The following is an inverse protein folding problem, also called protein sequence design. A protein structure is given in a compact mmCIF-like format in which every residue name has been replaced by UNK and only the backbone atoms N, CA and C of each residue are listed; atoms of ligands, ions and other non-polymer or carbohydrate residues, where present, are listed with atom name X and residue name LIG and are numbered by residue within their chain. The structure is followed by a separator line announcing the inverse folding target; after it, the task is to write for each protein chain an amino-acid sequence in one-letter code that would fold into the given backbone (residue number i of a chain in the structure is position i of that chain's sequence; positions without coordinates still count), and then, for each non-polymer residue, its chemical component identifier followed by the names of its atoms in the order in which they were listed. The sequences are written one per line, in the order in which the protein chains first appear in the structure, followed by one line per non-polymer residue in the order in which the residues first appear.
data_IF_054778592520
#
_entry.id   IF_054778592520
#
_cell.length_a   1.000
_cell.length_b   1.000
_cell.length_c   1.000
_cell.angle_alpha   90.00
_cell.angle_beta   90.00
_cell.angle_gamma   90.00
#
_symmetry.space_group_name_H-M   'P 1'
#
loop_
_entity.id
_entity.type
_entity.pdbx_description
1 polymer ?
#
# COMPACT_ATOMS: atom_id res chain seq x y z
N UNK A 1 23.10 -13.49 33.84
CA UNK A 1 21.66 -13.99 34.01
C UNK A 1 21.11 -12.62 34.32
N UNK A 2 20.36 -11.64 33.67
CA UNK A 2 19.71 -10.58 33.56
C UNK A 2 17.89 -10.79 33.00
N UNK A 3 17.14 -10.26 34.26
CA UNK A 3 15.87 -11.13 34.46
C UNK A 3 15.01 -9.29 34.24
N UNK A 4 14.35 -9.18 33.20
CA UNK A 4 13.53 -8.33 32.88
C UNK A 4 11.70 -8.44 33.50
N UNK A 5 11.30 -7.51 34.40
CA UNK A 5 10.16 -7.92 34.94
C UNK A 5 9.44 -6.92 34.64
N UNK A 6 8.16 -6.97 34.13
CA UNK A 6 7.14 -5.69 34.11
C UNK A 6 5.63 -5.51 34.60
N UNK A 7 4.98 -4.41 34.77
CA UNK A 7 3.98 -4.52 35.46
C UNK A 7 2.85 -3.88 34.11
N UNK A 8 1.80 -4.41 34.60
CA UNK A 8 0.32 -4.09 33.37
C UNK A 8 -0.11 -3.01 34.28
N UNK A 9 -0.41 -1.87 33.27
CA UNK A 9 -1.48 -0.90 33.82
C UNK A 9 -2.59 -1.71 32.73
N UNK A 10 -3.61 -1.97 33.59
CA UNK A 10 -4.76 -1.92 32.64
C UNK A 10 -5.49 -0.87 32.56
N UNK A 11 -5.75 -0.38 31.32
CA UNK A 11 -6.77 0.47 31.17
C UNK A 11 -7.72 0.18 29.96
N UNK A 12 -9.08 1.05 30.20
CA UNK A 12 -10.84 0.63 29.96
C UNK A 12 -10.68 0.64 28.15
N UNK A 13 -11.81 -0.05 27.69
CA UNK A 13 -12.49 -0.61 26.40
C UNK A 13 -12.74 0.80 25.79
N UNK A 14 -12.30 0.78 24.63
CA UNK A 14 -13.04 1.80 23.37
C UNK A 14 -13.53 0.45 22.63
N UNK A 15 -14.78 0.05 22.01
CA UNK A 15 -16.01 -0.71 21.22
C UNK A 15 -15.26 0.50 19.73
N UNK A 16 -14.65 -0.15 18.69
CA UNK A 16 -14.01 0.17 17.44
C UNK A 16 -15.42 -0.54 16.74
N UNK A 17 -15.74 0.30 16.19
CA UNK A 17 -16.85 -0.18 14.75
C UNK A 17 -16.23 -0.55 13.90
N UNK A 18 -15.55 -1.44 13.66
CA UNK A 18 -14.41 -2.42 12.26
C UNK A 18 -15.62 -1.74 11.10
N UNK A 19 -15.26 -0.71 10.67
CA UNK A 19 -15.34 -0.98 9.15
C UNK A 19 -14.20 -1.61 8.04
N UNK A 20 -14.39 -2.58 7.49
CA UNK A 20 -13.28 -3.31 7.10
C UNK A 20 -11.96 -2.99 6.89
N UNK A 21 -11.22 -3.06 7.77
CA UNK A 21 -9.54 -2.78 7.59
C UNK A 21 -9.10 -4.82 7.33
N UNK A 22 -8.73 -5.13 6.16
CA UNK A 22 -7.85 -6.15 6.11
C UNK A 22 -6.44 -5.65 5.87
N UNK A 23 -5.56 -6.85 6.11
CA UNK A 23 -4.43 -6.82 6.50
C UNK A 23 -3.98 -6.99 4.63
N UNK A 24 -2.63 -6.19 4.33
CA UNK A 24 -2.23 -6.94 3.03
C UNK A 24 -1.72 -8.20 3.07
N UNK A 25 -1.70 -9.22 1.94
CA UNK A 25 -1.28 -10.20 1.80
C UNK A 25 0.49 -10.27 1.57
N UNK A 26 0.83 -9.43 0.98
CA UNK A 26 2.48 -9.11 0.81
C UNK A 26 3.13 -8.29 1.53
N UNK A 27 2.45 -7.67 2.53
CA UNK A 27 3.21 -6.99 3.81
C UNK A 27 2.58 -7.18 4.74
N UNK A 28 2.70 -7.38 6.20
CA UNK A 28 2.16 -7.94 7.38
C UNK A 28 2.57 -6.74 8.03
N UNK A 29 3.19 -5.56 8.06
CA UNK A 29 3.02 -4.71 8.67
C UNK A 29 2.45 -3.36 8.17
N UNK A 30 1.24 -3.56 7.04
CA UNK A 30 0.72 -2.95 6.36
C UNK A 30 -1.16 -2.86 6.29
N UNK A 31 -1.67 -2.03 6.94
CA UNK A 31 -3.06 -2.29 6.71
C UNK A 31 -3.36 -1.21 5.70
N UNK A 32 -4.21 -2.11 5.04
CA UNK A 32 -5.36 -1.61 3.89
C UNK A 32 -6.45 -1.52 3.62
N UNK A 33 -6.72 -0.15 3.55
CA UNK A 33 -8.65 0.22 3.45
C UNK A 33 -8.80 1.00 1.72
N UNK A 34 -10.08 0.72 2.13
CA UNK A 34 -10.79 1.17 0.53
C UNK A 34 -11.70 2.26 1.66
N UNK A 35 -11.61 2.95 0.18
CA UNK A 35 -13.49 3.97 0.74
C UNK A 35 -14.18 3.02 0.65
N UNK A 36 -15.34 3.68 1.15
CA UNK A 36 -16.72 3.07 1.61
C UNK A 36 -17.44 2.47 -0.02
N UNK A 37 -17.91 1.16 0.19
CA UNK A 37 -18.77 0.72 -1.15
C UNK A 37 -17.57 0.24 -2.52
N UNK A 38 -16.40 0.17 -2.36
CA UNK A 38 -14.93 -0.26 -1.98
C UNK A 38 -14.80 -1.42 -2.07
N UNK A 39 -15.02 -2.74 -2.36
CA UNK A 39 -14.34 -4.02 -2.76
C UNK A 39 -12.63 -3.91 -2.01
N UNK A 40 -11.82 -4.20 -1.52
CA UNK A 40 -10.29 -4.55 -1.32
C UNK A 40 -10.03 -5.84 -2.05
N UNK A 41 -8.92 -5.78 -2.92
CA UNK A 41 -8.56 -7.17 -3.14
C UNK A 41 -7.12 -7.19 -3.52
N UNK A 42 -5.88 -7.45 -2.83
CA UNK A 42 -5.08 -7.65 -2.62
C UNK A 42 -4.26 -6.15 -2.36
N UNK A 43 -4.01 -5.27 -3.09
CA UNK A 43 -3.36 -3.78 -3.18
C UNK A 43 -4.63 -2.68 -3.50
N UNK A 44 -5.54 -3.48 -4.51
CA UNK A 44 -6.27 -2.43 -5.09
C UNK A 44 -7.86 -2.42 -4.62
N UNK A 45 -8.65 -1.62 -4.33
CA UNK A 45 -9.75 -1.44 -4.20
C UNK A 45 -10.31 -1.02 -5.55
N UNK A 46 -11.97 -2.32 -5.65
CA UNK A 46 -12.71 -1.94 -6.73
C UNK A 46 -13.75 -2.08 -6.74
N UNK A 47 -14.57 -1.28 -7.37
CA UNK A 47 -16.05 -0.97 -7.59
C UNK A 47 -16.77 -1.13 -8.69
N UNK A 48 -18.30 -1.75 -8.34
CA UNK A 48 -18.84 -1.90 -9.64
C UNK A 48 -19.91 -0.64 -9.54
N UNK A 49 -20.12 0.21 -10.72
CA UNK A 49 -20.96 1.62 -10.73
C UNK A 49 -21.92 1.08 -10.61
N UNK A 50 -22.99 2.10 -10.56
CA UNK A 50 -24.16 2.24 -10.07
C UNK A 50 -24.79 2.34 -11.31
N UNK A 51 -24.36 2.30 -12.36
CA UNK A 51 -25.02 2.64 -13.95
C UNK A 51 -24.41 2.05 -15.24
N UNK A 52 -24.97 1.98 -16.51
CA UNK A 52 -24.66 1.18 -17.40
C UNK A 52 -23.91 2.35 -18.53
N UNK A 53 -22.24 2.36 -19.13
CA UNK A 53 -21.86 3.04 -19.75
C UNK A 53 -21.70 2.63 -20.71
N UNK A 54 -21.52 3.28 -21.92
CA UNK A 54 -20.52 3.10 -23.19
C UNK A 54 -18.96 2.97 -22.95
N UNK A 55 -18.13 2.32 -23.94
CA UNK A 55 -16.68 1.83 -23.10
C UNK A 55 -16.24 3.46 -22.93
N UNK A 56 -16.38 4.14 -23.59
CA UNK A 56 -15.40 5.83 -23.33
C UNK A 56 -15.70 6.45 -22.21
N UNK A 57 -17.04 6.48 -22.40
CA UNK A 57 -18.02 7.07 -20.84
C UNK A 57 -17.97 5.63 -19.91
N UNK A 58 -17.60 5.25 -19.55
CA UNK A 58 -16.84 4.23 -18.54
C UNK A 58 -15.54 4.09 -18.29
N UNK A 59 -14.22 4.70 -18.94
CA UNK A 59 -13.63 4.76 -18.48
C UNK A 59 -13.69 6.53 -17.93
N UNK A 60 -14.63 7.25 -18.11
CA UNK A 60 -14.54 8.72 -17.37
C UNK A 60 -15.10 8.63 -16.20
N UNK A 61 -16.00 7.86 -16.08
CA UNK A 61 -17.01 7.48 -14.60
C UNK A 61 -15.93 6.91 -13.67
N UNK A 62 -15.19 5.91 -14.28
CA UNK A 62 -14.47 5.59 -12.96
C UNK A 62 -13.35 6.40 -12.88
N UNK A 63 -12.81 7.33 -13.97
CA UNK A 63 -11.47 8.60 -13.60
C UNK A 63 -12.54 9.60 -12.36
N UNK A 64 -14.36 9.75 -12.61
CA UNK A 64 -14.45 10.69 -11.85
C UNK A 64 -14.68 10.09 -10.27
N UNK A 65 -14.49 8.89 -10.23
CA UNK A 65 -14.86 8.35 -8.75
C UNK A 65 -13.10 7.63 -8.37
N UNK A 66 -12.42 8.72 -8.48
CA UNK A 66 -10.13 8.54 -8.47
C UNK A 66 -10.81 7.21 -8.77
N UNK A 67 -10.63 6.51 -9.47
CA UNK A 67 -9.99 5.39 -10.61
C UNK A 67 -9.76 5.18 -11.60
N UNK A 68 -9.66 3.89 -12.33
CA UNK A 68 -9.64 3.68 -13.82
C UNK A 68 -10.40 2.44 -14.04
N UNK A 69 -10.80 2.26 -15.09
CA UNK A 69 -11.80 1.25 -15.50
C UNK A 69 -10.59 -0.22 -15.43
N UNK A 70 -10.64 -1.20 -15.12
CA UNK A 70 -10.41 -2.39 -14.62
C UNK A 70 -9.85 -3.16 -15.80
N UNK A 71 -8.71 -3.65 -16.27
CA UNK A 71 -8.19 -4.77 -16.97
C UNK A 71 -7.36 -5.71 -16.23
N UNK A 72 -8.00 -6.88 -15.95
CA UNK A 72 -7.23 -8.12 -15.34
C UNK A 72 -5.94 -8.25 -15.69
N UNK A 73 -5.68 -8.60 -14.56
CA UNK A 73 -3.81 -9.19 -15.33
C UNK A 73 -3.49 -10.48 -14.75
N UNK A 74 -4.84 -11.56 -14.08
CA UNK A 74 -4.63 -12.45 -14.52
C UNK A 74 -6.17 -13.28 -13.96
N UNK A 75 -6.38 -14.77 -13.92
CA UNK A 75 -7.35 -15.49 -14.05
C UNK A 75 -8.65 -14.93 -12.47
N UNK A 76 -7.32 -15.01 -11.55
CA UNK A 76 -7.67 -14.66 -9.94
C UNK A 76 -8.60 -13.16 -9.83
N UNK A 77 -8.05 -12.14 -10.50
CA UNK A 77 -8.92 -11.09 -10.77
C UNK A 77 -9.89 -11.02 -11.66
N UNK A 78 -9.54 -11.48 -12.23
CA UNK A 78 -11.28 -11.86 -13.56
C UNK A 78 -12.32 -12.16 -12.37
N UNK A 79 -12.17 -13.34 -12.02
CA UNK A 79 -13.16 -14.22 -11.27
C UNK A 79 -13.51 -13.08 -10.10
N UNK A 80 -12.50 -12.01 -9.17
CA UNK A 80 -13.27 -11.25 -8.49
C UNK A 80 -14.30 -10.21 -9.52
N UNK A 81 -13.76 -9.80 -10.38
CA UNK A 81 -14.31 -9.04 -11.55
C UNK A 81 -16.31 -9.46 -11.46
N UNK A 82 -15.91 -10.82 -11.81
CA UNK A 82 -17.24 -11.70 -12.30
C UNK A 82 -17.92 -11.96 -11.39
N UNK A 83 -17.49 -11.91 -9.99
CA UNK A 83 -18.23 -12.78 -8.69
C UNK A 83 -19.04 -10.96 -8.34
N UNK A 84 -18.42 -9.89 -8.19
CA UNK A 84 -19.07 -8.86 -8.10
C UNK A 84 -20.62 -8.31 -9.03
N UNK A 85 -20.20 -8.49 -10.68
CA UNK A 85 -21.18 -8.35 -10.99
C UNK A 85 -22.25 -9.26 -10.72
N UNK A 86 -21.76 -10.50 -10.98
CA UNK A 86 -22.69 -11.53 -10.56
C UNK A 86 -23.72 -11.52 -9.16
N UNK A 87 -23.12 -11.12 -8.39
CA UNK A 87 -23.98 -10.13 -7.23
C UNK A 87 -25.24 -9.43 -7.66
N UNK A 88 -25.18 -8.46 -8.77
CA UNK A 88 -26.21 -7.50 -9.27
C UNK A 88 -26.90 -8.48 -10.07
N UNK A 89 -26.82 -8.96 -11.18
CA UNK A 89 -27.23 -9.98 -12.26
C UNK A 89 -26.72 -11.35 -12.56
N UNK A 90 -27.35 -11.83 -13.09
CA UNK A 90 -27.06 -13.16 -13.95
C UNK A 90 -26.59 -13.06 -15.32
N UNK A 91 -27.22 -12.16 -15.71
CA UNK A 91 -27.31 -11.94 -17.28
C UNK A 91 -26.03 -10.72 -17.79
N UNK A 92 -24.87 -10.81 -16.50
CA UNK A 92 -24.15 -9.47 -16.61
C UNK A 92 -23.60 -9.58 -17.72
N UNK A 93 -22.89 -8.16 -18.04
CA UNK A 93 -21.75 -8.30 -19.10
C UNK A 93 -21.09 -6.42 -18.58
N UNK A 94 -19.98 -6.72 -18.15
CA UNK A 94 -19.03 -5.51 -17.98
C UNK A 94 -17.78 -5.45 -18.81
N UNK A 95 -17.38 -4.39 -18.93
CA UNK A 95 -16.60 -3.27 -19.91
C UNK A 95 -14.68 -3.77 -18.73
N UNK A 96 -14.25 -4.07 -19.48
CA UNK A 96 -12.49 -3.85 -19.30
C UNK A 96 -11.98 -3.16 -20.22
N UNK A 97 -11.09 -2.23 -19.74
CA UNK A 97 -10.32 -1.69 -19.99
C UNK A 97 -8.91 -1.58 -21.29
N UNK A 98 -9.72 -2.76 -22.14
CA UNK A 98 -9.06 -3.41 -23.36
C UNK A 98 -9.92 -3.26 -24.63
N UNK A 99 -8.90 -2.83 -25.70
CA UNK A 99 -9.54 -2.40 -26.97
C UNK A 99 -8.73 -3.00 -27.88
N UNK A 100 -8.81 -2.64 -29.15
CA UNK A 100 -8.31 -2.70 -30.84
C UNK A 100 -8.55 -1.67 -31.15
N UNK A 101 -8.84 -0.55 -31.39
CA UNK A 101 -9.67 0.49 -31.85
C UNK A 101 -8.80 1.17 -32.57
N UNK A 102 -7.10 1.06 -32.36
CA UNK A 102 -6.37 1.51 -32.86
C UNK A 102 -5.34 0.72 -34.03
N UNK A 103 -5.67 -0.79 -33.92
CA UNK A 103 -5.45 -1.94 -35.08
C UNK A 103 -6.48 -2.70 -34.43
N UNK A 104 -7.34 -3.19 -35.70
CA UNK A 104 -7.71 -3.97 -35.52
C UNK A 104 -7.10 -5.35 -35.44
N UNK A 105 -7.49 -6.20 -34.32
CA UNK A 105 -7.12 -7.58 -34.20
C UNK A 105 -5.50 -7.70 -33.07
N UNK A 106 -5.38 -6.45 -32.78
CA UNK A 106 -4.17 -5.94 -31.96
C UNK A 106 -4.57 -5.35 -31.27
N UNK A 107 -5.26 -5.87 -29.77
CA UNK A 107 -5.59 -5.51 -28.44
C UNK A 107 -4.32 -4.94 -27.63
N UNK A 108 -5.03 -4.15 -26.76
CA UNK A 108 -4.25 -2.86 -25.81
C UNK A 108 -4.78 -2.93 -24.82
N UNK A 109 -4.33 -2.90 -23.34
CA UNK A 109 -4.97 -3.01 -22.13
C UNK A 109 -4.58 -2.30 -21.40
N UNK A 110 -5.15 -0.92 -20.47
CA UNK A 110 -5.19 0.17 -19.83
C UNK A 110 -4.16 -0.66 -18.64
N UNK A 111 -2.62 -0.02 -18.62
CA UNK A 111 -1.81 -0.49 -17.55
C UNK A 111 -0.82 -1.70 -17.46
N UNK A 112 -1.23 -2.32 -18.73
CA UNK A 112 -0.49 -3.36 -19.19
C UNK A 112 0.74 -3.24 -20.78
N UNK A 113 1.30 -2.40 -20.35
CA UNK A 113 2.06 -1.12 -21.60
C UNK A 113 3.55 -1.99 -21.39
N UNK A 114 3.62 -2.59 -22.65
CA UNK A 114 5.04 -3.03 -22.68
C UNK A 114 5.21 -4.45 -22.07
N UNK A 115 4.42 -4.92 -22.22
CA UNK A 115 4.01 -6.34 -22.66
C UNK A 115 2.88 -7.46 -23.31
N UNK A 116 2.53 -8.63 -22.99
CA UNK A 116 1.23 -9.34 -23.93
C UNK A 116 0.08 -8.85 -22.81
N UNK A 117 -0.53 -8.32 -23.33
CA UNK A 117 -1.73 -8.47 -22.68
C UNK A 117 -2.51 -9.62 -22.12
N UNK A 118 -3.12 -9.50 -21.00
CA UNK A 118 -3.61 -10.81 -20.69
C UNK A 118 -5.70 -10.52 -21.09
N UNK A 119 -5.68 -11.98 -22.00
CA UNK A 119 -6.27 -11.90 -22.75
C UNK A 119 -6.93 -13.05 -22.43
N UNK A 120 -8.26 -13.73 -21.94
CA UNK A 120 -9.08 -14.65 -21.62
C UNK A 120 -10.42 -14.96 -22.76
N UNK A 121 -10.63 -14.75 -24.03
CA UNK A 121 -11.51 -14.67 -24.63
C UNK A 121 -12.33 -16.26 -24.65
N UNK A 122 -13.65 -16.19 -24.21
CA UNK A 122 -15.14 -17.46 -25.04
C UNK A 122 -14.06 -18.19 -26.32
N UNK A 123 -14.27 -19.44 -26.43
CA UNK A 123 -14.75 -20.30 -27.61
C UNK A 123 -15.01 -18.92 -28.84
N UNK A 124 -14.71 -18.77 -29.82
CA UNK A 124 -15.18 -18.32 -30.72
C UNK A 124 -15.21 -17.01 -30.63
N UNK A 125 -14.79 -15.84 -29.72
CA UNK A 125 -14.22 -14.86 -29.25
C UNK A 125 -12.81 -14.09 -29.82
N UNK A 126 -12.52 -12.97 -29.73
CA UNK A 126 -13.14 -11.92 -30.61
C UNK A 126 -13.64 -12.73 -31.89
N UNK A 127 -15.07 -12.42 -32.40
CA UNK A 127 -15.80 -12.66 -33.60
C UNK A 127 -16.17 -11.33 -34.55
N UNK A 128 -15.88 -10.13 -33.81
CA UNK A 128 -15.98 -8.87 -34.72
C UNK A 128 -17.72 -8.98 -35.65
N UNK A 129 -18.14 -10.08 -35.13
CA UNK A 129 -19.81 -9.91 -35.55
C UNK A 129 -19.87 -9.38 -37.12
N UNK A 130 -18.49 -10.31 -38.02
CA UNK A 130 -18.98 -10.41 -39.17
C UNK A 130 -18.14 -8.41 -39.65
N UNK A 131 -18.31 -7.54 -39.17
CA UNK A 131 -18.12 -6.10 -39.58
C UNK A 131 -16.94 -5.40 -39.14
N UNK A 132 -15.54 -5.49 -38.65
CA UNK A 132 -15.09 -4.82 -38.07
C UNK A 132 -15.39 -3.96 -37.53
N UNK A 133 -16.09 -3.76 -36.04
CA UNK A 133 -16.59 -2.57 -35.51
C UNK A 133 -16.67 -2.91 -34.10
N UNK A 134 -16.53 -4.45 -33.32
CA UNK A 134 -16.42 -4.61 -32.17
C UNK A 134 -15.46 -4.51 -31.66
N UNK A 135 -14.74 -3.04 -31.29
CA UNK A 135 -13.23 -2.81 -30.46
C UNK A 135 -12.71 -2.85 -29.76
N UNK A 136 -14.07 -3.16 -28.75
CA UNK A 136 -13.95 -2.86 -26.81
C UNK A 136 -14.44 -4.20 -26.28
N UNK A 137 -13.31 -4.73 -24.95
CA UNK A 137 -13.72 -6.16 -24.69
C UNK A 137 -14.70 -5.33 -23.36
N UNK A 138 -15.59 -6.80 -23.25
CA UNK A 138 -16.22 -7.22 -22.08
C UNK A 138 -15.91 -8.37 -21.43
N UNK A 139 -16.08 -8.95 -20.30
CA UNK A 139 -16.82 -9.91 -19.56
C UNK A 139 -18.18 -10.22 -19.44
N UNK A 140 -18.51 -11.31 -19.54
CA UNK A 140 -19.90 -11.39 -20.39
C UNK A 140 -20.71 -12.88 -19.94
N UNK A 141 -21.50 -12.82 -18.47
CA UNK A 141 -22.27 -14.27 -18.47
C UNK A 141 -22.34 -14.81 -19.25
N UNK A 142 -23.11 -15.02 -20.23
CA UNK A 142 -23.22 -15.48 -21.54
C UNK A 142 -21.93 -16.56 -22.65
N UNK A 143 -21.04 -15.43 -22.05
CA UNK A 143 -19.71 -15.78 -22.75
C UNK A 143 -19.03 -17.09 -21.44
N UNK A 144 -19.70 -17.90 -20.94
CA UNK A 144 -18.78 -18.67 -19.30
C UNK A 144 -17.78 -17.37 -18.30
N UNK A 145 -18.18 -16.18 -18.31
CA UNK A 145 -17.74 -15.61 -17.92
C UNK A 145 -16.41 -15.24 -18.34
N UNK A 146 -16.36 -15.48 -19.44
CA UNK A 146 -14.83 -15.14 -20.46
C UNK A 146 -14.86 -13.71 -21.15
N UNK A 147 -14.33 -13.34 -21.75
CA UNK A 147 -13.97 -12.06 -22.45
C UNK A 147 -14.82 -12.23 -23.70
N UNK A 148 -15.27 -11.20 -24.57
CA UNK A 148 -16.39 -11.09 -25.57
C UNK A 148 -15.60 -9.64 -26.47
N UNK A 149 -15.87 -9.49 -27.19
CA UNK A 149 -15.51 -8.15 -27.96
C UNK A 149 -16.80 -7.25 -28.41
N UNK A 150 -17.39 -6.53 -28.02
CA UNK A 150 -18.83 -5.28 -28.43
C UNK A 150 -18.80 -4.13 -29.00
N UNK A 151 -19.31 -3.76 -29.20
CA UNK A 151 -19.65 -2.47 -29.89
C UNK A 151 -19.31 -1.60 -29.13
N UNK A 152 -18.14 -0.50 -29.02
CA UNK A 152 -18.33 0.28 -28.08
C UNK A 152 -19.18 1.40 -27.30
N UNK A 153 -20.22 1.67 -28.17
CA UNK A 153 -21.39 2.81 -27.48
C UNK A 153 -22.78 1.99 -27.07
N UNK A 154 -22.22 0.51 -27.12
CA UNK A 154 -23.43 -0.59 -26.35
C UNK A 154 -23.13 0.02 -24.48
N UNK A 155 -24.52 0.00 -23.80
CA UNK A 155 -24.13 0.41 -22.63
C UNK A 155 -23.72 -1.02 -20.98
N UNK A 156 -23.09 -1.36 -20.68
CA UNK A 156 -23.05 -2.43 -19.97
C UNK A 156 -22.08 -1.79 -18.62
N UNK A 157 -21.98 -2.52 -17.64
CA UNK A 157 -21.19 -2.22 -16.42
C UNK A 157 -19.94 -1.92 -16.79
N UNK A 158 -19.40 -1.33 -15.61
CA UNK A 158 -18.13 -0.97 -15.18
C UNK A 158 -17.37 -1.33 -13.69
N UNK A 159 -16.22 -2.11 -13.78
CA UNK A 159 -15.32 -1.57 -12.72
C UNK A 159 -14.31 -1.15 -12.34
N UNK A 160 -14.75 -0.25 -11.35
CA UNK A 160 -13.44 0.65 -11.31
C UNK A 160 -12.90 0.42 -10.46
N UNK A 161 -11.14 0.31 -10.73
CA UNK A 161 -10.02 -0.04 -9.38
C UNK A 161 -9.17 1.51 -9.18
N UNK A 162 -8.57 1.12 -8.08
CA UNK A 162 -8.13 2.05 -7.59
C UNK A 162 -6.93 1.64 -6.97
N UNK A 163 -5.92 2.40 -6.02
CA UNK A 163 -4.63 1.97 -5.50
C UNK A 163 -5.23 1.78 -3.98
N UNK A 164 -5.23 0.53 -3.30
CA UNK A 164 -5.87 0.76 -1.33
C UNK A 164 -4.98 1.62 -0.99
N UNK A 165 -5.49 2.26 0.08
CA UNK A 165 -5.04 3.18 1.01
C UNK A 165 -4.10 2.39 2.43
N UNK A 166 -2.81 2.24 2.09
CA UNK A 166 -1.94 2.21 2.62
C UNK A 166 -1.71 3.19 4.37
N UNK A 167 -1.82 2.28 5.06
CA UNK A 167 -2.04 2.81 6.11
C UNK A 167 -0.66 1.13 6.94
N UNK A 168 0.39 2.13 7.07
CA UNK A 168 1.44 1.38 8.22
C UNK A 168 1.03 1.41 9.27
N UNK A 169 0.95 0.00 9.63
CA UNK A 169 0.30 -0.01 11.54
C UNK A 169 1.07 0.48 11.96
N UNK A 170 1.09 1.42 13.17
CA UNK A 170 1.82 1.64 13.91
C UNK A 170 2.73 0.43 14.40
N UNK A 171 3.99 0.51 14.30
CA UNK A 171 4.70 -0.30 14.85
C UNK A 171 4.81 -0.66 15.61
N UNK A 172 4.59 -1.73 16.65
CA UNK A 172 4.64 -1.61 17.96
C UNK A 172 5.33 -0.35 18.80
N UNK A 173 4.93 0.33 19.76
CA UNK A 173 5.78 1.22 19.83
C UNK A 173 7.15 0.77 20.01
N UNK A 174 8.29 1.42 18.77
CA UNK A 174 9.41 0.99 18.92
C UNK A 174 10.04 1.32 20.54
N UNK A 175 10.16 0.52 21.25
CA UNK A 175 10.71 0.64 22.52
C UNK A 175 12.36 1.33 22.12
N UNK A 176 13.00 2.27 22.34
CA UNK A 176 14.24 2.86 22.18
C UNK A 176 14.85 2.81 23.72
N UNK A 177 15.82 2.04 23.24
CA UNK A 177 16.96 2.08 25.12
C UNK A 177 18.05 2.84 24.30
N UNK A 178 18.55 3.35 25.62
CA UNK A 178 20.03 4.18 25.68
C UNK A 178 20.96 3.16 25.68
N UNK A 179 22.15 3.25 24.82
CA UNK A 179 23.52 2.75 25.33
C UNK A 179 24.03 2.86 26.34
N UNK A 180 23.84 1.92 27.22
CA UNK A 180 24.49 1.40 28.41
C UNK A 180 26.28 0.87 28.26
N UNK A 181 27.22 1.06 29.20
CA UNK A 181 28.40 -0.05 29.18
C UNK A 181 27.45 -1.30 30.17
N UNK A 182 28.97 -2.05 30.73
CA UNK A 182 28.79 -3.39 30.77
C UNK A 182 27.88 -3.40 32.40
N UNK A 183 27.75 -2.31 33.00
CA UNK A 183 26.87 -2.10 34.42
C UNK A 183 26.20 -1.31 34.54
N UNK A 184 25.49 -0.87 33.21
CA UNK A 184 24.35 -0.65 33.17
C UNK A 184 23.95 1.13 33.17
N UNK A 185 25.74 1.72 33.05
CA UNK A 185 25.46 3.23 32.86
C UNK A 185 25.05 3.95 31.81
N UNK A 186 24.47 4.55 31.87
CA UNK A 186 24.11 5.45 30.36
C UNK A 186 25.88 5.72 29.69
N UNK A 187 25.71 5.73 28.26
CA UNK A 187 27.08 6.51 27.62
C UNK A 187 26.57 7.70 27.57
N UNK A 188 27.07 9.00 27.90
CA UNK A 188 26.71 10.10 27.37
C UNK A 188 27.98 10.73 26.42
N UNK A 189 28.92 10.10 26.04
CA UNK A 189 29.84 10.59 24.97
C UNK A 189 30.10 9.72 23.89
N UNK A 190 28.85 8.81 22.96
CA UNK A 190 28.90 8.14 22.55
C UNK A 190 28.02 8.20 21.45
N UNK A 191 28.19 8.32 19.88
CA UNK A 191 27.50 8.07 19.06
C UNK A 191 27.71 7.45 18.05
N UNK A 192 26.65 7.24 17.17
CA UNK A 192 26.56 6.85 15.80
C UNK A 192 27.38 8.21 15.05
N UNK A 193 28.37 8.20 14.29
CA UNK A 193 28.69 9.25 13.23
C UNK A 193 28.04 8.81 12.15
N UNK A 194 27.97 9.20 10.72
CA UNK A 194 27.76 9.64 9.76
C UNK A 194 26.66 9.29 8.92
N UNK A 195 25.49 9.06 9.95
CA UNK A 195 23.96 8.26 9.42
C UNK A 195 23.01 9.21 9.64
N UNK A 196 23.41 10.74 9.88
CA UNK A 196 22.39 11.31 9.71
C UNK A 196 21.47 11.84 8.56
N UNK A 197 20.07 11.12 8.95
CA UNK A 197 19.31 11.55 7.84
C UNK A 197 18.45 13.02 8.52
N UNK A 198 18.69 13.36 9.77
CA UNK A 198 17.45 14.56 9.76
C UNK A 198 18.01 15.24 11.28
N UNK A 199 18.34 16.47 11.56
CA UNK A 199 18.56 17.01 12.62
C UNK A 199 17.39 17.88 13.50
N UNK A 200 16.44 18.25 14.53
CA UNK A 200 16.05 19.18 15.22
C UNK A 200 15.86 19.45 16.19
N UNK A 201 15.57 20.27 17.14
CA UNK A 201 15.51 20.40 18.72
C UNK A 201 14.78 19.65 19.22
N UNK A 202 14.89 19.68 20.36
CA UNK A 202 14.28 18.00 21.08
C UNK A 202 14.29 18.44 22.53
N UNK A 203 12.63 17.90 22.66
CA UNK A 203 12.42 17.80 24.57
C UNK A 203 13.52 16.74 25.34
N UNK A 204 13.45 15.65 24.17
CA UNK A 204 14.33 14.26 24.88
C UNK A 204 13.86 13.39 24.14
N UNK A 205 14.76 11.83 24.84
CA UNK A 205 14.88 10.99 24.07
C UNK A 205 13.25 10.46 23.53
N UNK A 206 11.98 10.69 24.12
CA UNK A 206 10.65 10.34 24.07
C UNK A 206 10.28 10.68 22.93
N UNK A 207 10.47 12.32 22.11
CA UNK A 207 10.27 13.08 21.36
C UNK A 207 11.41 12.47 20.32
N UNK A 208 12.37 12.51 20.29
CA UNK A 208 13.44 12.11 19.41
C UNK A 208 13.02 10.70 18.51
N UNK A 209 12.65 9.82 19.63
CA UNK A 209 11.92 8.41 19.14
C UNK A 209 10.41 8.26 18.53
N UNK A 210 9.77 8.93 19.14
CA UNK A 210 8.36 9.36 18.48
C UNK A 210 8.64 10.00 17.15
N UNK A 211 9.60 10.57 16.77
CA UNK A 211 10.03 10.90 15.56
C UNK A 211 10.78 9.94 14.53
N UNK A 212 11.64 8.91 15.14
CA UNK A 212 12.02 8.27 14.68
C UNK A 212 11.39 7.02 14.30
N UNK A 213 10.59 7.16 14.92
CA UNK A 213 9.20 5.64 14.62
C UNK A 213 8.08 6.24 13.44
N UNK A 214 8.29 7.62 13.02
CA UNK A 214 7.50 8.05 12.04
C UNK A 214 8.34 8.35 10.92
N UNK A 215 9.55 8.09 11.22
CA UNK A 215 10.46 8.24 9.93
C UNK A 215 10.84 6.94 9.14
N UNK A 216 10.81 6.29 7.98
CA UNK A 216 10.69 5.18 7.43
C UNK A 216 12.11 4.97 7.47
N UNK A 217 13.22 5.62 7.42
CA UNK A 217 14.32 5.23 7.14
C UNK A 217 15.28 5.19 8.37
N UNK A 218 14.46 5.84 9.91
CA UNK A 218 15.42 5.85 10.79
C UNK A 218 15.22 3.95 11.51
N UNK A 219 16.92 4.03 11.92
CA UNK A 219 16.96 2.76 12.70
C UNK A 219 17.46 3.15 13.96
N UNK A 220 18.00 4.26 13.97
CA UNK A 220 18.68 4.77 15.78
C UNK A 220 18.47 6.25 15.76
N UNK A 221 18.82 6.83 16.93
CA UNK A 221 19.13 8.15 17.02
C UNK A 221 19.89 9.05 17.85
N UNK A 222 20.23 9.99 17.85
CA UNK A 222 21.73 10.31 18.82
C UNK A 222 20.67 11.74 19.56
N UNK A 223 21.31 12.52 20.69
CA UNK A 223 21.00 13.12 21.45
C UNK A 223 22.34 13.93 21.63
N UNK A 224 22.41 15.20 21.44
CA UNK A 224 23.34 16.12 21.48
C UNK A 224 22.66 17.29 22.03
N UNK A 225 23.62 18.16 22.58
CA UNK A 225 23.33 19.30 22.68
C UNK A 225 24.28 20.68 21.93
N UNK A 226 23.16 21.71 21.35
CA UNK A 226 24.14 22.65 21.04
C UNK A 226 24.93 24.00 22.00
N UNK A 227 25.47 25.09 21.35
CA UNK A 227 26.22 26.21 22.11
C UNK A 227 25.23 26.79 23.33
N UNK A 228 23.97 26.37 22.57
CA UNK A 228 22.93 27.15 23.98
C UNK A 228 22.28 26.14 25.01
N UNK A 229 22.83 25.06 25.01
CA UNK A 229 22.93 23.75 25.76
C UNK A 229 20.93 22.90 25.51
N UNK A 230 20.51 23.64 24.52
CA UNK A 230 19.47 23.03 23.50
C UNK A 230 19.79 21.44 23.23
N UNK A 231 18.90 20.68 23.68
CA UNK A 231 19.26 19.44 23.37
C UNK A 231 18.42 18.95 21.55
N UNK A 232 19.51 18.78 21.00
CA UNK A 232 19.38 18.22 19.75
C UNK A 232 19.33 16.97 19.18
N UNK A 233 17.96 16.09 18.31
CA UNK A 233 17.86 15.06 17.95
C UNK A 233 18.07 14.56 16.45
N UNK A 234 19.16 13.76 15.96
CA UNK A 234 19.86 13.55 14.81
C UNK A 234 18.97 12.44 14.90
N UNK A 235 18.11 11.93 13.58
CA UNK A 235 18.30 10.54 13.48
C UNK A 235 19.02 10.05 12.55
N UNK A 236 19.11 8.56 12.70
CA UNK A 236 20.01 8.24 11.64
C UNK A 236 19.76 6.70 11.45
N UNK A 237 19.87 6.53 9.65
CA UNK A 237 19.25 5.61 9.15
C UNK A 237 20.27 3.90 9.17
N UNK A 238 21.56 3.80 10.13
CA UNK A 238 21.86 2.68 10.69
C UNK A 238 21.87 2.57 12.59
N UNK A 239 22.24 1.51 12.84
CA UNK A 239 22.47 0.88 13.95
C UNK A 239 23.84 1.05 14.07
N UNK A 240 24.23 1.18 15.51
CA UNK A 240 25.26 0.80 16.26
C UNK A 240 25.65 -1.04 15.60
N UNK A 241 25.26 -2.20 15.61
CA UNK A 241 25.20 -2.97 15.30
C UNK A 241 25.56 -3.54 14.12
N UNK A 242 24.90 -2.29 13.10
CA UNK A 242 25.47 -2.03 11.57
C UNK A 242 26.85 -1.26 11.34
N UNK A 243 26.97 -0.62 11.96
CA UNK A 243 28.55 0.19 11.54
C UNK A 243 28.75 0.64 13.35
N UNK A 244 29.91 -0.93 13.34
CA UNK A 244 30.59 -0.64 14.79
C UNK A 244 31.83 0.22 14.73
N UNK A 245 32.26 0.77 13.78
CA UNK A 245 33.47 1.59 12.77
C UNK A 245 33.25 3.02 13.43
N UNK A 246 31.99 3.54 12.92
CA UNK A 246 31.33 4.66 13.24
C UNK A 246 30.39 5.00 14.65
N UNK A 247 30.32 4.17 15.18
CA UNK A 247 30.16 4.04 16.95
C UNK A 247 30.87 4.42 17.32
N UNK A 248 31.11 5.63 18.20
CA UNK A 248 32.45 6.19 18.31
C UNK A 248 31.69 7.18 20.00
N UNK A 249 33.14 6.66 20.54
CA UNK A 249 33.26 7.68 21.97
C UNK A 249 33.71 9.24 21.14
N UNK A 250 33.02 10.44 21.92
CA UNK A 250 33.30 11.89 21.18
C UNK A 250 33.76 12.63 22.41
N UNK A 251 34.16 13.88 22.34
CA UNK A 251 34.56 14.50 23.24
C UNK A 251 33.31 15.66 23.73
N UNK A 252 32.38 15.74 23.33
CA UNK A 252 31.38 16.02 23.44
C UNK A 252 29.77 15.29 24.18
N UNK A 253 28.99 16.00 24.54
CA UNK A 253 27.88 15.31 25.02
C UNK A 253 27.10 14.65 23.66
N UNK A 254 27.27 13.50 24.04
CA UNK A 254 26.27 12.85 23.18
C UNK A 254 25.71 11.08 23.67
N UNK A 255 24.43 11.28 23.45
CA UNK A 255 23.38 9.84 23.77
C UNK A 255 23.19 9.20 22.74
N UNK A 256 23.27 7.40 22.67
CA UNK A 256 22.95 7.45 21.65
C UNK A 256 21.89 6.52 21.83
N UNK A 257 20.46 5.78 21.35
CA UNK A 257 19.40 5.10 21.38
C UNK A 257 18.93 4.40 19.86
N UNK A 258 18.65 3.13 20.15
CA UNK A 258 18.41 2.39 19.12
C UNK A 258 17.40 1.82 19.29
N UNK A 259 16.30 0.60 18.41
CA UNK A 259 15.51 -0.19 19.14
C UNK A 259 15.77 -1.08 19.67
N UNK A 260 15.19 -1.29 20.91
CA UNK A 260 15.75 -3.01 21.90
C UNK A 260 14.27 -3.60 21.51
N UNK A 261 14.38 -5.45 21.35
CA UNK A 261 13.39 -6.13 21.90
C UNK A 261 13.55 -6.11 23.07
N UNK A 262 12.10 -5.91 23.88
CA UNK A 262 11.75 -6.78 24.83
C UNK A 262 11.42 -7.98 25.22
#
# INVERSE_FOLDING_TARGET
MYSLKCFVVLAITYVITVLGSHICPSEPAVKCSCPPQWQLWQNGCYRLTPSLFSWDAAKEACKDMGGKMAAPCSLKEMNLMTEMAQKESREYRVWIACNDKRVEGTWECDGQEGGEPFLVWDNGQPDDDGGGNQDCAQIAARHHDRMDDDFCDRSHWVICVRKAQYTHLPTQPRQYCLSTDTHGRILNSTCLLDHNIREFITEGVAACGSACAKEPECRSFNIKKNEEGKKICQLNNSTSSEDKDNFQKTDYFCMYSEVCFG
#
